data_IF_056562636555
#
_entry.id   IF_056562636555
#
_cell.length_a   1.000
_cell.length_b   1.000
_cell.length_c   1.000
_cell.angle_alpha   90.00
_cell.angle_beta   90.00
_cell.angle_gamma   90.00
#
_symmetry.space_group_name_H-M   'P 1'
#
loop_
_entity.id
_entity.type
_entity.pdbx_description
1 polymer ?
#
# COMPACT_ATOMS: atom_id res chain seq x y z
N UNK A 1 15.78 37.05 -22.01
CA UNK A 1 14.31 37.28 -21.30
C UNK A 1 14.07 36.97 -19.63
N UNK A 2 14.36 37.10 -18.62
CA UNK A 2 14.57 36.83 -17.30
C UNK A 2 12.78 37.22 -16.62
N UNK A 3 12.21 35.87 -16.13
CA UNK A 3 10.87 35.83 -15.89
C UNK A 3 11.62 35.76 -13.99
N UNK A 4 10.88 36.22 -13.15
CA UNK A 4 11.29 36.51 -11.64
C UNK A 4 9.58 35.66 -11.17
N UNK A 5 9.42 35.02 -10.32
CA UNK A 5 7.97 34.53 -9.58
C UNK A 5 7.93 34.96 -8.45
N UNK A 6 7.09 35.88 -8.04
CA UNK A 6 6.51 36.82 -6.86
C UNK A 6 5.87 36.19 -5.77
N UNK A 7 5.80 35.17 -5.93
CA UNK A 7 5.28 34.26 -4.59
C UNK A 7 4.81 33.41 -5.28
N UNK A 8 4.60 31.71 -4.57
CA UNK A 8 3.92 30.49 -4.54
C UNK A 8 3.06 29.85 -3.75
N UNK A 9 2.04 30.13 -3.75
CA UNK A 9 1.34 29.35 -2.48
C UNK A 9 1.07 27.68 -3.59
N UNK A 10 1.85 26.80 -2.98
CA UNK A 10 1.72 25.01 -2.89
C UNK A 10 0.65 24.70 -2.61
N UNK A 11 0.03 23.23 -3.14
CA UNK A 11 -0.71 22.79 -2.19
C UNK A 11 -0.08 20.78 -2.55
N UNK A 12 -0.47 20.49 -1.59
CA UNK A 12 0.13 19.11 -1.97
C UNK A 12 -1.29 17.42 -1.59
N UNK A 13 -0.77 16.97 -2.26
CA UNK A 13 -1.97 15.47 -1.21
C UNK A 13 -0.83 14.40 -0.80
N UNK A 14 -0.80 13.74 0.36
CA UNK A 14 -0.06 13.07 0.63
C UNK A 14 -0.76 11.51 -0.19
N UNK A 15 0.17 10.93 -0.34
CA UNK A 15 0.43 9.24 -0.81
C UNK A 15 1.56 8.66 -0.57
N UNK A 16 0.74 7.26 -0.78
CA UNK A 16 1.83 5.89 -0.52
C UNK A 16 3.11 5.91 -1.61
N UNK A 17 4.36 5.91 -1.30
CA UNK A 17 5.54 5.57 -2.18
C UNK A 17 5.65 3.78 -2.07
N UNK A 18 4.60 3.34 -3.00
CA UNK A 18 4.32 1.77 -3.33
C UNK A 18 4.52 1.81 -5.24
N UNK A 19 4.09 0.40 -5.41
CA UNK A 19 3.79 0.38 -6.76
C UNK A 19 2.24 -0.15 -6.51
N UNK A 20 1.73 0.73 -7.17
CA UNK A 20 -0.06 0.25 -7.80
C UNK A 20 -0.95 1.82 -6.39
N UNK A 21 -2.15 1.40 -6.76
CA UNK A 21 -2.87 1.96 -5.60
C UNK A 21 -3.95 1.17 -4.73
N UNK A 22 -3.97 -0.09 -5.30
CA UNK A 22 -4.65 -1.16 -4.96
C UNK A 22 -4.13 -2.07 -4.17
N UNK A 23 -4.91 -2.74 -3.04
CA UNK A 23 -4.14 -4.10 -2.74
C UNK A 23 -5.04 -5.42 -3.17
N UNK A 24 -4.13 -6.16 -3.90
CA UNK A 24 -4.18 -7.08 -5.03
C UNK A 24 -4.98 -8.32 -4.34
N UNK A 25 -5.40 -8.59 -2.13
CA UNK A 25 -5.98 -9.41 -1.76
C UNK A 25 -7.07 -8.78 -1.84
N UNK A 26 -7.61 -7.64 -1.40
CA UNK A 26 -9.28 -7.54 -0.98
C UNK A 26 -9.60 -6.40 -1.57
N UNK A 27 -8.89 -6.17 -2.69
CA UNK A 27 -9.19 -4.79 -3.97
C UNK A 27 -9.64 -3.66 -3.71
N UNK A 28 -9.37 -3.01 -2.51
CA UNK A 28 -9.58 -1.51 -1.92
C UNK A 28 -7.93 -0.76 -2.09
N UNK A 29 -8.27 0.34 -2.67
CA UNK A 29 -7.25 1.55 -2.48
C UNK A 29 -6.88 1.81 -1.26
N UNK A 30 -5.33 1.48 -1.40
CA UNK A 30 -4.49 2.03 -0.24
C UNK A 30 -5.19 3.16 0.79
N UNK A 31 -5.47 3.92 0.41
CA UNK A 31 -5.93 5.62 1.41
C UNK A 31 -7.07 4.92 1.91
N UNK A 32 -7.95 4.03 1.56
CA UNK A 32 -8.91 2.80 2.39
C UNK A 32 -8.97 2.01 3.12
N UNK A 33 -9.28 1.71 4.52
CA UNK A 33 -9.25 0.92 5.27
C UNK A 33 -9.79 -0.73 4.81
N UNK A 34 -8.86 -1.73 4.95
CA UNK A 34 -9.22 -3.26 4.85
C UNK A 34 -10.48 -3.49 5.21
N UNK A 35 -10.90 -4.54 5.04
CA UNK A 35 -12.36 -4.95 5.17
C UNK A 35 -12.54 -5.03 6.77
N UNK A 36 -11.49 -5.47 7.10
CA UNK A 36 -11.59 -5.44 8.96
C UNK A 36 -11.44 -4.63 9.59
N UNK A 37 -10.74 -3.72 8.80
CA UNK A 37 -10.47 -2.04 9.42
C UNK A 37 -11.46 -0.78 9.66
N UNK A 38 -12.06 -0.23 10.10
CA UNK A 38 -12.71 0.81 10.17
C UNK A 38 -12.21 1.89 10.15
N UNK A 39 -10.93 2.32 10.10
CA UNK A 39 -10.34 3.58 10.76
C UNK A 39 -9.07 3.11 9.07
N UNK A 40 -8.76 4.01 8.28
CA UNK A 40 -7.05 3.87 7.79
C UNK A 40 -6.12 4.59 8.13
N UNK A 41 -4.86 4.48 8.19
CA UNK A 41 -3.94 4.46 8.82
C UNK A 41 -3.04 2.98 9.76
N UNK A 42 -2.93 3.95 11.24
CA UNK A 42 -2.22 2.87 11.81
C UNK A 42 -2.69 1.77 12.18
N UNK A 43 -3.84 1.23 11.95
CA UNK A 43 -4.64 0.38 12.17
C UNK A 43 -4.83 -0.37 11.10
N UNK A 44 -4.25 -0.37 10.09
CA UNK A 44 -4.11 -0.70 8.98
C UNK A 44 -2.96 -0.56 7.95
N UNK A 45 -1.55 -0.64 8.19
CA UNK A 45 -0.68 -0.20 7.44
C UNK A 45 -0.27 -1.24 6.54
N UNK A 46 0.63 -0.29 5.39
CA UNK A 46 0.94 -1.37 4.34
C UNK A 46 2.17 -1.93 4.44
N UNK A 47 2.33 -3.00 3.60
CA UNK A 47 3.73 -4.10 3.79
C UNK A 47 3.73 -4.06 2.60
N UNK A 48 4.81 -3.71 1.92
CA UNK A 48 5.38 -4.01 0.90
C UNK A 48 7.03 -5.07 0.99
N UNK A 49 6.24 -6.28 0.24
CA UNK A 49 7.15 -7.55 0.45
C UNK A 49 8.82 -7.34 -0.69
N UNK A 50 10.05 -7.76 -0.66
CA UNK A 50 10.98 -8.01 -1.69
C UNK A 50 10.40 -7.86 -3.07
N UNK A 51 9.38 -8.42 -3.33
CA UNK A 51 8.93 -8.42 -4.98
C UNK A 51 8.57 -7.39 -5.15
N UNK A 52 8.63 -6.44 -4.64
CA UNK A 52 7.76 -4.69 -4.85
C UNK A 52 6.47 -5.05 -4.99
N UNK A 53 5.53 -6.06 -3.93
CA UNK A 53 3.91 -5.95 -4.35
C UNK A 53 3.71 -5.31 -3.03
N UNK A 54 2.95 -4.51 -2.88
CA UNK A 54 2.55 -4.13 -1.79
C UNK A 54 0.71 -4.62 -1.58
N UNK A 55 0.58 -4.44 -0.05
CA UNK A 55 -0.82 -5.08 0.62
C UNK A 55 -1.10 -4.46 2.02
N UNK A 56 -2.19 -4.51 2.14
CA UNK A 56 -2.46 -4.03 3.90
C UNK A 56 -1.64 -5.26 4.59
N UNK A 57 -1.19 -4.73 5.60
CA UNK A 57 -0.88 -6.08 6.48
C UNK A 57 -1.10 -6.34 6.99
N UNK A 58 -3.06 -6.37 7.58
CA UNK A 58 -3.91 -7.62 7.71
C UNK A 58 -4.34 -8.59 6.89
N UNK A 59 -4.30 -8.14 5.14
CA UNK A 59 -4.61 -8.90 4.09
C UNK A 59 -3.30 -10.08 4.06
N UNK A 60 -2.89 -9.53 4.08
CA UNK A 60 -1.30 -10.38 3.77
C UNK A 60 -1.03 -11.35 4.63
N UNK A 61 -0.85 -10.71 6.41
CA UNK A 61 -0.68 -11.84 7.45
C UNK A 61 -2.39 -13.07 7.50
N UNK A 62 -3.43 -12.60 6.78
CA UNK A 62 -4.51 -13.55 6.25
C UNK A 62 -4.18 -14.84 5.94
N UNK A 63 -3.22 -14.00 4.20
CA UNK A 63 -3.16 -14.82 3.42
C UNK A 63 -1.81 -15.63 3.70
N UNK A 64 -0.94 -15.02 4.37
CA UNK A 64 0.32 -16.40 4.79
C UNK A 64 -0.08 -17.25 5.81
N UNK A 65 -1.05 -16.83 6.46
CA UNK A 65 -1.54 -17.92 7.36
C UNK A 65 -2.23 -18.79 6.81
N UNK A 66 -3.36 -18.72 5.84
CA UNK A 66 -4.53 -19.51 5.27
C UNK A 66 -3.86 -20.71 4.30
N UNK A 67 -2.98 -20.21 3.89
CA UNK A 67 -1.89 -21.04 2.70
C UNK A 67 -0.84 -22.20 3.34
N UNK A 68 -0.58 -21.79 4.35
CA UNK A 68 1.10 -22.63 5.10
C UNK A 68 2.68 -22.29 4.11
N UNK A 69 1.93 -21.41 3.38
CA UNK A 69 3.43 -20.81 2.31
C UNK A 69 3.29 -19.30 2.17
N UNK A 70 4.35 -19.15 3.29
CA UNK A 70 4.74 -17.54 3.02
C UNK A 70 5.40 -17.44 1.84
N UNK A 71 4.33 -17.32 0.45
CA UNK A 71 4.87 -16.89 -0.49
C UNK A 71 3.87 -15.46 -0.97
N UNK A 72 4.75 -14.48 -2.11
CA UNK A 72 3.48 -13.39 -2.50
C UNK A 72 2.64 -14.15 -3.37
N UNK A 73 0.91 -13.43 -2.87
CA UNK A 73 -0.09 -13.59 -4.00
C UNK A 73 -0.37 -13.78 -5.27
N UNK A 74 0.74 -12.58 -5.85
CA UNK A 74 1.24 -12.40 -6.95
C UNK A 74 1.57 -12.82 -7.80
N UNK A 75 3.34 -13.05 -7.70
CA UNK A 75 4.03 -13.55 -7.94
C UNK A 75 4.95 -15.01 -7.47
N UNK A 76 4.51 -15.58 -6.53
CA UNK A 76 4.69 -16.88 -5.69
C UNK A 76 6.16 -16.74 -5.39
N UNK A 77 6.64 -15.53 -5.09
CA UNK A 77 8.05 -15.55 -4.37
C UNK A 77 7.97 -15.81 -2.59
N UNK A 78 9.18 -16.10 -1.85
CA UNK A 78 9.11 -15.86 -0.73
C UNK A 78 8.74 -14.83 -0.42
N UNK A 79 7.43 -14.41 0.54
CA UNK A 79 7.57 -13.16 1.40
C UNK A 79 7.99 -12.91 2.82
N UNK A 80 8.77 -11.70 2.36
CA UNK A 80 9.76 -11.69 3.08
C UNK A 80 9.75 -9.69 3.66
#
# INVERSE_FOLDING_TARGET
MEIRIKGLHAVAQWGWDCKGDTCGICRRLFEAPCPCCNFPGENCPLQTGRCHHTFHLHCIEKCTSAEDNMACPMCRQAWE
#
